data_IF_981080574409
#
_entry.id   IF_981080574409
#
_cell.length_a   1.000
_cell.length_b   1.000
_cell.length_c   1.000
_cell.angle_alpha   90.00
_cell.angle_beta   90.00
_cell.angle_gamma   90.00
#
_symmetry.space_group_name_H-M   'P 1'
#
loop_
_entity.id
_entity.type
_entity.pdbx_description
1 polymer ?
#
# COMPACT_ATOMS: atom_id res chain seq x y z
N UNK A 1 6.28 -2.90 -2.79
CA UNK A 1 5.92 -2.09 -1.82
C UNK A 1 5.51 -2.89 -0.80
N UNK A 2 5.38 -3.92 0.28
CA UNK A 2 5.41 -4.47 1.62
C UNK A 2 6.83 -3.94 1.83
N UNK A 3 7.90 -4.46 1.15
CA UNK A 3 9.43 -4.69 1.71
C UNK A 3 9.76 -2.95 1.30
N UNK A 4 9.42 -2.08 0.54
CA UNK A 4 9.53 -0.95 0.68
C UNK A 4 8.76 0.33 1.83
N UNK A 5 7.83 -0.23 2.68
CA UNK A 5 7.59 0.30 3.71
C UNK A 5 8.21 -0.21 5.03
N UNK A 6 8.92 -1.43 4.74
CA UNK A 6 9.95 -1.55 5.81
C UNK A 6 10.89 -0.50 6.21
N UNK A 7 11.20 0.25 4.96
CA UNK A 7 12.64 0.71 4.45
C UNK A 7 12.38 2.18 5.54
N UNK A 8 11.15 2.18 5.52
CA UNK A 8 10.40 3.90 5.88
C UNK A 8 10.40 3.06 7.83
N UNK A 9 11.08 3.36 8.61
CA UNK A 9 10.38 3.23 9.74
C UNK A 9 10.17 4.26 10.91
N UNK A 10 10.02 5.65 10.20
CA UNK A 10 9.50 7.37 10.78
C UNK A 10 7.56 6.61 10.08
N UNK A 11 7.62 5.89 9.73
CA UNK A 11 6.33 5.86 9.37
C UNK A 11 5.16 4.93 9.44
N UNK A 12 3.97 4.96 9.87
CA UNK A 12 3.03 3.76 9.79
C UNK A 12 2.33 4.19 8.94
N UNK A 13 1.53 2.82 8.28
CA UNK A 13 0.39 2.97 7.85
C UNK A 13 -0.90 3.14 8.37
N UNK A 14 -1.42 4.17 7.50
CA UNK A 14 -2.80 5.04 8.34
C UNK A 14 -4.37 4.31 7.49
N UNK A 15 -4.08 4.01 6.52
CA UNK A 15 -4.86 3.29 5.59
C UNK A 15 -4.08 2.41 4.37
N UNK A 16 -5.00 1.63 3.88
CA UNK A 16 -4.47 0.81 2.69
C UNK A 16 -5.84 0.87 1.83
N UNK A 17 -6.12 0.61 0.64
CA UNK A 17 -7.38 0.83 0.11
C UNK A 17 -6.56 0.28 -1.35
N UNK A 18 -7.75 -0.73 -1.98
CA UNK A 18 -7.44 -1.95 -2.53
C UNK A 18 -8.36 -1.22 -3.90
N UNK A 19 -8.10 -1.55 -5.34
CA UNK A 19 -7.86 -1.25 -6.20
C UNK A 19 -8.22 -2.24 -7.03
N UNK A 20 -9.01 -2.63 -7.61
CA UNK A 20 -9.20 -3.61 -9.05
C UNK A 20 -9.45 -3.07 -10.03
N UNK A 21 -8.41 -2.22 -10.77
CA UNK A 21 -8.07 -1.98 -11.99
C UNK A 21 -8.12 -2.57 -13.22
N UNK A 22 -7.89 -3.81 -13.13
CA UNK A 22 -7.98 -4.86 -14.06
C UNK A 22 -8.80 -6.06 -13.64
N UNK A 23 -10.34 -5.72 -13.59
CA UNK A 23 -10.96 -6.89 -13.54
C UNK A 23 -11.16 -8.44 -14.85
N UNK A 24 -10.68 -9.20 -13.96
CA UNK A 24 -10.64 -10.59 -14.51
C UNK A 24 -8.99 -10.83 -14.06
N UNK A 25 -8.62 -10.65 -13.78
CA UNK A 25 -6.72 -10.56 -13.65
C UNK A 25 -6.48 -10.82 -12.49
N UNK A 26 -5.24 -11.69 -12.13
CA UNK A 26 -4.85 -11.40 -10.85
C UNK A 26 -4.39 -10.41 -10.53
N UNK A 27 -4.17 -9.57 -10.79
CA UNK A 27 -3.27 -8.50 -10.69
C UNK A 27 -3.96 -6.90 -9.83
N UNK A 28 -3.55 -7.14 -8.80
CA UNK A 28 -4.14 -6.15 -7.61
C UNK A 28 -3.11 -4.82 -7.65
N UNK A 29 -3.95 -3.97 -6.90
CA UNK A 29 -3.61 -2.03 -7.00
C UNK A 29 -3.78 -1.91 -6.01
N UNK A 30 -2.95 -1.36 -4.98
CA UNK A 30 -3.19 -0.37 -3.77
C UNK A 30 -2.47 0.86 -3.21
N UNK A 31 -3.78 1.45 -2.90
CA UNK A 31 -3.01 2.44 -2.29
C UNK A 31 -3.00 2.65 -0.47
N UNK A 32 -1.64 2.89 -0.19
CA UNK A 32 -1.34 3.57 1.20
C UNK A 32 -0.68 4.44 1.42
N UNK A 33 -1.76 4.91 2.39
CA UNK A 33 -1.70 6.33 2.57
C UNK A 33 -0.41 6.03 4.30
N UNK A 34 0.62 6.79 4.52
CA UNK A 34 1.10 6.96 5.53
C UNK A 34 1.56 7.98 5.72
N UNK A 35 1.39 8.07 7.60
CA UNK A 35 1.86 8.90 8.33
C UNK A 35 2.98 8.94 9.25
N UNK A 36 3.63 10.20 9.57
CA UNK A 36 5.09 9.85 10.15
C UNK A 36 4.70 9.93 11.47
N UNK A 37 5.66 8.97 11.96
CA UNK A 37 5.02 9.09 13.84
C UNK A 37 5.78 10.77 14.21
#
# INVERSE_FOLDING_TARGET
>A
MAKDVRELPGYRIERVQLFDMFPHTAHYEVLTLLVKQ
#
